data_IF_000827065283
#
_entry.id   IF_000827065283
#
_cell.length_a   1.000
_cell.length_b   1.000
_cell.length_c   1.000
_cell.angle_alpha   90.00
_cell.angle_beta   90.00
_cell.angle_gamma   90.00
#
_symmetry.space_group_name_H-M   'P 1'
#
loop_
_entity.id
_entity.type
_entity.pdbx_description
1 polymer ?
#
# COMPACT_ATOMS: atom_id res chain seq x y z
N UNK A 1 -5.98 18.46 10.39
CA UNK A 1 -5.54 18.75 8.80
C UNK A 1 -6.81 19.72 8.32
N UNK A 2 -6.92 20.65 7.79
CA UNK A 2 -7.40 21.53 7.37
C UNK A 2 -8.38 20.86 6.40
N UNK A 3 -7.81 20.26 5.63
CA UNK A 3 -9.15 18.95 4.73
C UNK A 3 -9.92 18.54 5.14
N UNK A 4 -9.38 17.52 6.90
CA UNK A 4 -10.85 17.03 6.67
C UNK A 4 -11.80 17.69 7.88
N UNK A 5 -11.31 19.02 8.51
CA UNK A 5 -12.24 20.12 8.74
C UNK A 5 -12.90 20.90 7.38
N UNK A 6 -13.08 20.30 6.51
CA UNK A 6 -13.60 21.10 5.58
C UNK A 6 -14.05 20.15 4.62
N UNK A 7 -14.05 18.59 4.96
CA UNK A 7 -14.78 17.43 4.28
C UNK A 7 -16.32 17.36 4.51
N UNK A 8 -16.69 17.83 5.62
CA UNK A 8 -18.10 17.53 5.96
C UNK A 8 -18.39 16.76 6.68
N UNK A 9 -17.20 15.71 7.07
CA UNK A 9 -17.49 14.46 7.72
C UNK A 9 -17.47 15.13 8.86
N UNK A 10 -18.55 13.77 9.85
CA UNK A 10 -18.85 13.84 10.89
C UNK A 10 -17.40 14.23 12.42
N UNK A 11 -17.37 14.88 13.37
CA UNK A 11 -15.74 15.04 14.45
C UNK A 11 -15.38 13.58 14.67
N UNK A 12 -15.85 12.97 14.79
CA UNK A 12 -15.82 11.50 14.99
C UNK A 12 -14.93 10.98 14.27
N UNK A 13 -15.97 10.57 13.02
CA UNK A 13 -14.85 10.05 11.85
C UNK A 13 -13.43 10.66 11.80
N UNK A 14 -13.49 11.93 11.55
CA UNK A 14 -12.56 13.23 11.92
C UNK A 14 -11.39 12.72 12.38
N UNK A 15 -11.31 12.29 13.77
CA UNK A 15 -10.60 11.67 14.64
C UNK A 15 -9.81 10.46 14.57
N UNK A 16 -11.32 9.52 14.21
CA UNK A 16 -10.54 8.22 13.43
C UNK A 16 -9.65 8.41 12.17
N UNK A 17 -9.78 9.12 11.07
CA UNK A 17 -8.91 9.57 10.45
C UNK A 17 -8.07 9.99 10.74
N UNK A 18 -7.95 10.92 11.61
CA UNK A 18 -6.39 11.19 11.83
C UNK A 18 -5.25 10.60 12.95
N UNK A 19 -6.33 9.46 13.87
CA UNK A 19 -5.57 8.29 14.37
C UNK A 19 -5.03 7.40 13.48
N UNK A 20 -5.98 7.07 12.26
CA UNK A 20 -5.27 6.19 11.25
C UNK A 20 -3.91 6.43 10.68
N UNK A 21 -4.02 7.73 10.04
CA UNK A 21 -2.65 8.49 9.84
C UNK A 21 -1.28 8.70 10.77
N UNK A 22 -1.93 9.21 12.04
CA UNK A 22 -0.76 9.15 12.81
C UNK A 22 -0.29 8.07 13.30
N UNK A 23 -0.81 6.83 13.34
CA UNK A 23 -0.36 5.56 13.86
C UNK A 23 0.09 4.59 12.80
N UNK A 24 -0.03 4.50 11.61
CA UNK A 24 0.12 3.81 10.67
C UNK A 24 1.62 3.16 10.97
N UNK A 25 2.66 4.17 10.82
CA UNK A 25 4.21 3.93 11.36
C UNK A 25 4.08 2.45 12.30
N UNK A 26 3.16 2.36 13.62
CA UNK A 26 2.83 1.61 14.39
C UNK A 26 3.93 1.41 15.78
N UNK A 27 4.52 1.83 15.87
CA UNK A 27 5.58 2.08 16.94
C UNK A 27 6.25 3.90 16.12
N UNK A 28 6.47 4.54 17.78
CA UNK A 28 7.31 5.88 18.02
C UNK A 28 8.62 5.82 17.27
N UNK A 29 9.34 4.41 17.70
CA UNK A 29 10.91 4.36 16.66
C UNK A 29 10.77 4.45 15.25
N UNK A 30 9.81 4.07 14.42
CA UNK A 30 9.38 4.25 13.28
C UNK A 30 9.11 5.60 12.40
N UNK A 31 8.46 6.50 13.43
CA UNK A 31 7.80 7.80 13.51
C UNK A 31 6.81 8.32 13.56
N UNK A 32 5.77 6.97 14.37
CA UNK A 32 4.40 7.40 14.28
C UNK A 32 4.27 7.97 15.75
N UNK A 33 3.40 9.26 15.36
CA UNK A 33 3.16 9.84 16.49
C UNK A 33 2.17 9.56 17.79
N UNK A 34 1.51 8.19 17.24
CA UNK A 34 0.68 7.24 18.17
C UNK A 34 0.93 6.10 17.73
N UNK A 35 0.46 5.18 18.61
CA UNK A 35 0.51 3.63 18.82
C UNK A 35 -0.90 3.54 18.21
N UNK A 36 -1.15 2.76 17.41
CA UNK A 36 -2.50 1.78 16.59
C UNK A 36 -3.24 1.34 18.04
N UNK A 37 -4.40 2.24 18.43
CA UNK A 37 -5.43 1.55 19.24
C UNK A 37 -6.73 1.58 18.72
N UNK A 38 -7.08 1.61 17.36
CA UNK A 38 -8.24 0.68 16.73
C UNK A 38 -8.29 -0.50 16.05
N UNK A 39 -8.90 -1.34 15.84
CA UNK A 39 -9.18 -2.42 14.70
C UNK A 39 -8.70 -2.13 13.68
N UNK A 40 -8.80 -1.36 12.81
CA UNK A 40 -8.79 -0.53 11.68
C UNK A 40 -7.23 0.20 11.43
N UNK A 41 -6.94 0.79 12.71
CA UNK A 41 -5.63 1.41 12.92
C UNK A 41 -4.51 0.33 12.62
N UNK A 42 -4.89 -1.17 12.91
CA UNK A 42 -3.84 -1.95 12.90
C UNK A 42 -3.99 -2.97 12.17
N UNK A 43 -5.25 -3.02 11.17
CA UNK A 43 -5.01 -3.11 9.84
C UNK A 43 -3.78 -2.25 8.80
N UNK A 44 -4.49 -0.91 8.94
CA UNK A 44 -3.52 -0.16 8.36
C UNK A 44 -2.04 -0.45 8.47
N UNK A 45 -1.87 -0.31 9.56
CA UNK A 45 -0.14 -0.47 10.07
C UNK A 45 -0.01 -1.72 9.98
N UNK A 46 -0.32 -2.84 9.95
CA UNK A 46 0.09 -4.23 9.04
C UNK A 46 0.13 -4.55 7.91
N UNK A 47 -1.05 -3.74 6.84
CA UNK A 47 -1.03 -3.42 5.52
C UNK A 47 0.22 -2.99 5.04
N UNK A 48 0.71 -1.59 5.38
CA UNK A 48 1.67 -0.61 5.03
C UNK A 48 2.53 -1.68 5.62
N UNK A 49 3.14 -2.29 6.31
CA UNK A 49 3.96 -2.44 6.81
C UNK A 49 4.67 -4.02 6.06
N UNK A 50 3.54 -4.71 5.60
CA UNK A 50 3.68 -5.68 4.51
C UNK A 50 3.85 -5.44 3.22
N UNK A 51 3.48 -4.31 3.08
CA UNK A 51 3.75 -3.42 1.48
C UNK A 51 5.14 -3.22 1.39
N UNK A 52 5.32 -2.50 2.63
CA UNK A 52 6.93 -2.12 2.45
C UNK A 52 8.26 -3.10 2.48
N UNK A 53 7.68 -4.06 3.05
CA UNK A 53 8.52 -5.71 3.14
C UNK A 53 8.88 -6.07 2.02
N UNK A 54 7.96 -6.32 1.34
CA UNK A 54 7.41 -7.10 0.06
C UNK A 54 8.20 -6.40 -0.86
N UNK A 55 7.90 -4.66 -0.91
CA UNK A 55 8.47 -3.53 -1.77
C UNK A 55 9.99 -3.92 -1.36
N UNK A 56 10.52 -4.00 -0.48
CA UNK A 56 12.43 -4.42 -0.04
C UNK A 56 12.68 -5.73 -0.56
N UNK A 57 11.94 -6.35 -0.53
CA UNK A 57 12.32 -7.97 -0.53
C UNK A 57 12.22 -8.46 -2.46
N UNK A 58 11.33 -7.60 -3.07
CA UNK A 58 11.24 -7.29 -4.47
C UNK A 58 12.83 -6.50 -4.69
N UNK A 59 13.17 -5.36 -4.76
CA UNK A 59 14.37 -4.87 -4.74
C UNK A 59 15.43 -5.55 -4.25
N UNK A 60 15.75 -6.22 -3.66
CA UNK A 60 16.64 -6.76 -3.19
C UNK A 60 16.70 -8.69 -4.11
N UNK A 61 15.87 -8.85 -4.53
CA UNK A 61 15.62 -9.77 -5.19
C UNK A 61 15.99 -9.72 -6.61
N UNK A 62 15.97 -8.35 -6.93
CA UNK A 62 16.17 -8.27 -8.19
C UNK A 62 17.71 -7.83 -8.68
N UNK A 63 18.55 -7.72 -7.65
CA UNK A 63 20.05 -7.46 -7.47
C UNK A 63 20.59 -8.83 -7.12
N UNK A 64 20.03 -9.42 -7.18
CA UNK A 64 20.53 -10.68 -7.41
C UNK A 64 21.42 -11.25 -8.36
N UNK A 65 22.23 -11.93 -8.69
CA UNK A 65 22.98 -12.42 -9.99
C UNK A 65 22.43 -13.85 -10.14
N UNK A 66 22.42 -14.42 -11.40
CA UNK A 66 22.54 -16.05 -11.66
C UNK A 66 23.52 -16.46 -10.78
N UNK A 67 22.81 -18.10 -9.85
CA UNK A 67 22.91 -18.77 -9.07
C UNK A 67 22.96 -17.83 -7.67
N UNK A 68 22.90 -16.96 -7.42
CA UNK A 68 22.65 -16.62 -6.27
C UNK A 68 20.91 -16.60 -5.94
N UNK A 69 21.56 -16.84 -4.34
CA UNK A 69 19.73 -17.09 -3.73
C UNK A 69 19.55 -16.37 -2.68
N UNK A 70 20.32 -16.45 -2.00
CA UNK A 70 20.38 -15.37 -0.38
C UNK A 70 20.94 -14.03 -1.11
N UNK A 71 20.06 -13.05 -0.18
CA UNK A 71 20.85 -11.51 0.29
C UNK A 71 21.82 -11.32 1.24
N UNK A 72 22.37 -10.46 0.68
CA UNK A 72 23.24 -9.90 1.98
C UNK A 72 22.32 -9.74 3.25
N UNK A 73 23.06 -9.70 4.68
CA UNK A 73 22.21 -9.39 5.52
C UNK A 73 22.04 -7.63 5.27
N UNK A 74 20.55 -7.99 6.03
CA UNK A 74 19.91 -6.73 6.11
C UNK A 74 19.33 -5.91 7.69
N UNK A 75 19.96 -4.93 7.86
CA UNK A 75 19.62 -4.66 9.28
C UNK A 75 18.31 -4.46 9.65
N UNK A 76 17.15 -3.78 8.78
CA UNK A 76 16.07 -3.75 8.59
C UNK A 76 15.09 -4.58 8.65
N UNK A 77 15.58 -6.02 8.53
CA UNK A 77 15.13 -7.09 8.35
C UNK A 77 15.24 -8.02 9.35
N UNK A 78 16.52 -7.69 9.88
CA UNK A 78 17.02 -8.17 10.93
C UNK A 78 17.76 -9.75 10.45
N UNK A 79 17.86 -10.15 8.92
CA UNK A 79 18.25 -11.24 8.14
C UNK A 79 18.40 -10.81 7.34
N UNK A 80 19.59 -12.19 6.42
CA UNK A 80 19.34 -12.13 4.83
C UNK A 80 18.14 -12.71 4.55
N UNK A 81 17.80 -12.77 3.47
CA UNK A 81 16.92 -13.42 2.39
C UNK A 81 17.26 -13.74 1.68
N UNK A 82 16.37 -15.19 1.52
CA UNK A 82 17.02 -16.06 0.67
C UNK A 82 15.64 -16.31 -0.35
N UNK A 83 15.72 -16.44 -1.97
CA UNK A 83 15.15 -16.43 -2.95
C UNK A 83 14.54 -18.25 -2.94
N UNK A 84 13.61 -17.99 -3.22
CA UNK A 84 13.31 -19.25 -3.67
C UNK A 84 12.86 -19.70 -5.10
N UNK A 85 13.44 -21.01 -5.78
CA UNK A 85 13.36 -21.25 -6.79
C UNK A 85 11.81 -21.08 -7.42
N UNK A 86 10.62 -21.56 -6.64
CA UNK A 86 9.48 -20.98 -6.94
C UNK A 86 8.67 -20.12 -6.66
N UNK A 87 9.60 -19.22 -6.79
CA UNK A 87 8.50 -17.59 -6.18
C UNK A 87 8.39 -17.19 -7.90
N UNK A 88 7.23 -17.09 -7.81
CA UNK A 88 6.38 -16.13 -9.50
C UNK A 88 7.26 -15.40 -9.82
N UNK A 89 7.65 -15.20 -11.03
CA UNK A 89 8.07 -14.41 -11.94
C UNK A 89 7.05 -13.33 -12.13
N UNK A 90 6.92 -12.62 -11.27
CA UNK A 90 5.75 -11.42 -12.37
C UNK A 90 5.60 -11.87 -13.05
N UNK A 91 4.39 -12.33 -13.50
CA UNK A 91 3.62 -12.08 -15.21
C UNK A 91 3.88 -10.74 -15.13
N UNK A 92 4.60 -9.94 -15.73
CA UNK A 92 4.23 -8.66 -16.32
C UNK A 92 3.01 -8.28 -16.54
N UNK A 93 2.21 -7.77 -16.10
CA UNK A 93 0.71 -7.88 -16.20
C UNK A 93 0.88 -6.72 -17.31
N UNK A 94 1.05 -7.25 -18.66
CA UNK A 94 0.81 -6.12 -19.88
C UNK A 94 -0.63 -5.51 -19.27
N UNK A 95 -0.72 -4.54 -19.20
CA UNK A 95 -1.75 -3.09 -18.93
C UNK A 95 -2.44 -3.65 -20.36
N UNK A 96 -3.41 -4.01 -20.21
CA UNK A 96 -4.55 -3.89 -21.51
C UNK A 96 -4.57 -2.30 -21.16
N UNK A 97 -4.72 -2.01 -22.91
CA UNK A 97 -4.99 -0.72 -23.08
C UNK A 97 -6.61 -0.22 -22.72
N UNK A 98 -6.40 0.36 -21.77
CA UNK A 98 -7.86 1.27 -21.06
C UNK A 98 -8.36 1.78 -22.27
N UNK A 99 -9.92 0.70 -22.71
CA UNK A 99 -10.33 0.62 -24.02
C UNK A 99 -10.91 2.05 -23.28
N UNK A 100 -10.88 3.17 -24.18
CA UNK A 100 -11.53 4.51 -24.33
C UNK A 100 -12.73 4.39 -24.34
N UNK A 101 -13.31 4.86 -23.36
CA UNK A 101 -14.52 4.78 -22.87
C UNK A 101 -15.45 5.73 -24.01
N UNK A 102 -15.53 5.39 -25.07
CA UNK A 102 -16.34 6.50 -26.17
C UNK A 102 -17.70 6.90 -24.97
N UNK A 103 -17.70 8.34 -25.20
CA UNK A 103 -18.85 8.48 -24.54
C UNK A 103 -20.18 8.86 -25.17
N UNK A 104 -20.64 7.22 -25.85
CA UNK A 104 -22.25 7.32 -25.99
C UNK A 104 -23.20 8.05 -25.06
N UNK A 105 -22.93 8.80 -24.92
CA UNK A 105 -23.96 9.04 -23.38
C UNK A 105 -25.45 10.55 -23.65
N UNK A 106 -24.99 11.10 -25.05
CA UNK A 106 -26.00 11.86 -25.29
C UNK A 106 -27.16 11.68 -25.83
N UNK A 107 -26.88 10.38 -26.46
CA UNK A 107 -28.47 10.25 -26.83
C UNK A 107 -29.70 9.51 -26.09
N UNK A 108 -28.99 8.68 -25.08
CA UNK A 108 -29.82 8.03 -24.18
C UNK A 108 -30.54 8.67 -22.99
N UNK A 109 -30.69 10.39 -22.85
CA UNK A 109 -30.80 11.33 -21.88
C UNK A 109 -32.24 11.79 -22.97
N UNK A 110 -32.10 12.01 -24.14
CA UNK A 110 -33.78 12.53 -25.03
C UNK A 110 -34.41 11.86 -25.05
N UNK A 111 -34.49 10.39 -24.90
CA UNK A 111 -35.28 9.14 -24.92
C UNK A 111 -36.44 9.47 -24.09
N UNK A 112 -35.67 9.26 -22.99
CA UNK A 112 -36.47 9.20 -21.23
C UNK A 112 -37.61 10.55 -21.05
N UNK A 113 -37.49 11.77 -22.11
CA UNK A 113 -38.36 12.84 -21.46
C UNK A 113 -39.47 13.02 -23.19
#
# INVERSE_FOLDING_TARGET
APYLEKSGLEPELQRHLKHLVLSHHGTLEFGAVRVPQTAEALVLHYADNIDAKMAQCRGLFAQLGEGESWTPYQATLGRAMHRCAQTPVEEKVEKKPRASRKSSGEDGMLSLL
#
